data_IF_052967588742
#
_entry.id   IF_052967588742
#
_cell.length_a   1.000
_cell.length_b   1.000
_cell.length_c   1.000
_cell.angle_alpha   90.00
_cell.angle_beta   90.00
_cell.angle_gamma   90.00
#
_symmetry.space_group_name_H-M   'P 1'
#
loop_
_entity.id
_entity.type
_entity.pdbx_description
1 polymer ?
#
# COMPACT_ATOMS: atom_id res chain seq x y z
N UNK A 1 -48.45 -16.47 -120.21
CA UNK A 1 -49.77 -17.26 -119.55
C UNK A 1 -49.51 -16.59 -118.24
N UNK A 2 -50.19 -15.61 -118.28
CA UNK A 2 -51.91 -15.48 -117.33
C UNK A 2 -50.96 -14.07 -116.06
N UNK A 3 -51.62 -13.33 -116.40
CA UNK A 3 -52.49 -12.28 -115.25
C UNK A 3 -52.57 -12.57 -114.15
N UNK A 4 -52.83 -11.82 -113.32
CA UNK A 4 -53.55 -10.20 -113.63
C UNK A 4 -53.30 -9.97 -111.96
N UNK A 5 -53.12 -9.08 -111.24
CA UNK A 5 -53.92 -7.52 -111.76
C UNK A 5 -54.36 -6.54 -110.00
N UNK A 6 -54.00 -5.35 -110.30
CA UNK A 6 -55.18 -4.86 -108.83
C UNK A 6 -54.00 -4.62 -107.20
N UNK A 7 -53.73 -3.50 -106.96
CA UNK A 7 -54.31 -2.02 -107.40
C UNK A 7 -54.86 -1.50 -105.64
N UNK A 8 -54.21 -0.32 -105.52
CA UNK A 8 -54.83 0.84 -104.36
C UNK A 8 -54.28 0.67 -103.11
N UNK A 9 -54.04 1.45 -102.50
CA UNK A 9 -54.33 2.90 -101.96
C UNK A 9 -53.59 3.62 -101.17
N UNK A 10 -53.32 4.33 -100.94
CA UNK A 10 -52.46 5.44 -99.79
C UNK A 10 -52.98 5.40 -98.91
N UNK A 11 -52.49 5.30 -97.66
CA UNK A 11 -52.38 6.38 -96.02
C UNK A 11 -51.40 6.14 -95.63
N UNK A 12 -50.89 7.39 -95.62
CA UNK A 12 -50.04 7.97 -94.63
C UNK A 12 -50.54 8.54 -93.18
N UNK A 13 -49.96 7.20 -92.38
CA UNK A 13 -50.25 7.89 -91.06
C UNK A 13 -48.99 8.67 -90.35
N UNK A 14 -48.33 9.62 -89.88
CA UNK A 14 -47.58 10.37 -89.55
C UNK A 14 -47.67 10.11 -88.08
N UNK A 15 -46.47 9.14 -87.89
CA UNK A 15 -46.29 8.87 -86.40
C UNK A 15 -45.83 9.92 -86.04
N UNK A 16 -46.20 10.83 -84.63
CA UNK A 16 -45.59 11.57 -83.92
C UNK A 16 -44.94 11.22 -83.01
N UNK A 17 -43.30 10.90 -82.76
CA UNK A 17 -42.38 10.76 -81.86
C UNK A 17 -42.85 11.53 -80.40
N UNK A 18 -43.41 10.86 -79.80
CA UNK A 18 -43.70 11.74 -78.37
C UNK A 18 -42.12 11.77 -77.59
N UNK A 19 -41.55 12.97 -77.69
CA UNK A 19 -40.32 13.46 -76.68
C UNK A 19 -41.47 13.05 -74.64
N UNK A 20 -41.12 11.96 -74.51
CA UNK A 20 -41.26 11.76 -73.53
C UNK A 20 -40.66 12.75 -72.20
N UNK A 21 -40.72 13.29 -71.24
CA UNK A 21 -40.03 14.16 -70.24
C UNK A 21 -39.01 12.76 -70.05
N UNK A 22 -37.36 13.43 -70.37
CA UNK A 22 -35.98 12.48 -69.76
C UNK A 22 -36.44 13.03 -68.38
N UNK A 23 -36.49 11.77 -67.09
CA UNK A 23 -36.70 11.56 -65.91
C UNK A 23 -35.21 12.87 -65.48
N UNK A 24 -34.79 13.33 -64.72
CA UNK A 24 -33.82 14.00 -63.94
C UNK A 24 -32.82 13.28 -63.52
N UNK A 25 -31.71 13.13 -63.98
CA UNK A 25 -30.89 12.63 -63.72
C UNK A 25 -30.51 12.34 -62.01
N UNK A 26 -30.72 11.08 -62.01
CA UNK A 26 -30.35 10.62 -60.32
C UNK A 26 -29.28 11.24 -59.94
N UNK A 27 -29.33 11.87 -58.46
CA UNK A 27 -28.09 12.31 -58.07
C UNK A 27 -27.37 11.49 -57.95
N UNK A 28 -25.92 12.17 -57.98
CA UNK A 28 -24.81 11.26 -57.93
C UNK A 28 -25.41 10.42 -56.60
N UNK A 29 -24.89 9.38 -56.43
CA UNK A 29 -24.61 8.13 -55.05
C UNK A 29 -22.76 9.07 -54.88
N UNK A 30 -23.10 9.44 -53.15
CA UNK A 30 -22.18 9.80 -52.65
C UNK A 30 -21.85 8.39 -51.83
N UNK A 31 -20.55 7.96 -51.41
CA UNK A 31 -20.18 6.97 -51.08
C UNK A 31 -19.08 7.59 -49.51
N UNK A 32 -19.48 7.49 -49.05
CA UNK A 32 -17.94 7.31 -47.26
C UNK A 32 -17.82 6.17 -47.48
N UNK A 33 -16.08 5.78 -47.28
CA UNK A 33 -15.44 4.60 -46.76
C UNK A 33 -14.71 5.70 -45.58
N UNK A 34 -15.06 5.17 -44.69
CA UNK A 34 -14.13 4.95 -43.17
C UNK A 34 -13.55 4.08 -42.80
N UNK A 35 -12.31 3.69 -42.33
CA UNK A 35 -11.54 2.91 -41.85
C UNK A 35 -11.70 2.92 -39.98
N UNK A 36 -11.58 1.89 -39.27
CA UNK A 36 -11.88 2.14 -37.67
C UNK A 36 -10.95 0.66 -37.27
N UNK A 37 -10.42 0.76 -36.23
CA UNK A 37 -10.20 1.94 -35.13
C UNK A 37 -9.54 3.52 -35.89
N UNK A 38 -8.87 3.19 -36.46
CA UNK A 38 -7.72 4.78 -37.15
C UNK A 38 -7.94 4.42 -38.13
N UNK A 39 -7.80 6.10 -38.44
CA UNK A 39 -7.87 6.47 -39.81
C UNK A 39 -6.66 6.18 -40.78
N UNK A 40 -6.83 6.71 -42.07
CA UNK A 40 -5.79 7.20 -42.57
C UNK A 40 -5.21 5.47 -43.88
N UNK A 41 -6.31 4.57 -43.86
CA UNK A 41 -6.27 3.36 -44.41
C UNK A 41 -6.16 3.64 -45.84
N UNK A 42 -5.10 3.58 -46.93
CA UNK A 42 -5.70 3.27 -48.41
C UNK A 42 -6.47 2.43 -48.80
N UNK A 43 -7.52 3.07 -49.65
CA UNK A 43 -8.52 2.57 -50.04
C UNK A 43 -8.87 2.31 -51.85
N UNK A 44 -9.05 0.89 -52.05
CA UNK A 44 -9.63 0.58 -53.27
C UNK A 44 -10.38 0.04 -53.24
N UNK A 45 -11.64 0.81 -54.07
CA UNK A 45 -12.86 -0.03 -54.57
C UNK A 45 -12.91 -0.72 -56.17
N UNK A 46 -13.31 -2.07 -56.47
CA UNK A 46 -13.34 -2.53 -57.80
C UNK A 46 -11.84 -2.71 -57.86
N UNK A 47 -10.83 -2.27 -57.12
CA UNK A 47 -9.07 -2.52 -57.81
C UNK A 47 -9.23 -1.19 -58.29
N UNK A 48 -10.01 0.09 -58.12
CA UNK A 48 -8.94 1.27 -58.36
C UNK A 48 -9.07 2.18 -57.48
N UNK A 49 -7.88 2.61 -56.82
CA UNK A 49 -7.50 3.69 -56.08
C UNK A 49 -8.30 4.95 -55.52
N UNK A 50 -9.34 5.36 -54.51
CA UNK A 50 -9.90 6.14 -54.36
C UNK A 50 -9.19 6.89 -53.18
N UNK A 51 -8.07 6.85 -53.07
CA UNK A 51 -7.22 7.54 -51.72
C UNK A 51 -6.84 6.40 -50.50
N UNK A 52 -7.23 8.11 -49.66
CA UNK A 52 -7.72 7.61 -47.86
C UNK A 52 -8.65 7.81 -47.51
N UNK A 53 -9.05 6.58 -46.17
CA UNK A 53 -9.98 6.68 -45.35
C UNK A 53 -9.72 8.05 -44.21
N UNK A 54 -11.01 8.68 -43.85
CA UNK A 54 -12.38 8.71 -44.39
C UNK A 54 -12.40 9.53 -46.12
N UNK A 55 -13.23 8.50 -47.00
CA UNK A 55 -12.65 9.05 -48.50
C UNK A 55 -14.35 9.57 -48.96
N UNK A 56 -14.32 10.11 -49.66
CA UNK A 56 -15.72 10.14 -50.44
C UNK A 56 -15.30 10.11 -52.27
N UNK A 57 -16.43 8.52 -52.52
CA UNK A 57 -16.71 8.09 -53.81
C UNK A 57 -17.72 8.62 -54.32
N UNK A 58 -17.86 9.05 -55.47
CA UNK A 58 -18.78 9.73 -56.15
C UNK A 58 -19.51 9.04 -57.58
N UNK A 59 -20.07 8.25 -57.82
CA UNK A 59 -20.72 7.95 -58.90
C UNK A 59 -20.64 6.42 -59.38
N UNK A 60 -20.60 5.73 -58.03
CA UNK A 60 -20.82 4.39 -57.89
C UNK A 60 -21.99 3.69 -58.28
N UNK A 61 -22.67 2.88 -59.30
CA UNK A 61 -24.00 2.99 -59.51
C UNK A 61 -24.28 1.99 -58.21
N UNK A 62 -25.52 1.58 -58.56
CA UNK A 62 -26.44 0.76 -56.92
C UNK A 62 -25.41 -1.14 -57.54
N UNK A 63 -24.82 -1.48 -56.44
CA UNK A 63 -24.63 -2.94 -56.72
C UNK A 63 -23.62 -2.87 -55.83
N UNK A 64 -22.82 -4.62 -55.70
CA UNK A 64 -21.99 -4.69 -54.87
C UNK A 64 -20.54 -4.96 -55.23
N UNK A 65 -19.78 -4.15 -54.33
CA UNK A 65 -18.49 -3.66 -54.48
C UNK A 65 -17.26 -4.08 -53.53
N UNK A 66 -16.32 -4.92 -53.81
CA UNK A 66 -15.37 -5.28 -52.79
C UNK A 66 -14.09 -4.12 -52.31
N UNK A 67 -14.12 -3.55 -51.29
CA UNK A 67 -13.67 -2.92 -50.56
C UNK A 67 -12.20 -3.22 -50.18
N UNK A 68 -10.63 -3.12 -50.74
CA UNK A 68 -9.25 -3.08 -49.89
C UNK A 68 -9.31 -2.03 -48.91
N UNK A 69 -9.05 -2.44 -47.79
CA UNK A 69 -8.20 -1.09 -46.83
C UNK A 69 -6.80 -1.43 -46.83
N UNK A 70 -5.75 -0.73 -46.76
CA UNK A 70 -4.28 -0.77 -46.11
C UNK A 70 -3.59 -0.09 -45.24
N UNK A 71 -3.28 -0.52 -44.36
CA UNK A 71 -3.32 0.93 -43.32
C UNK A 71 -1.46 -0.12 -42.46
N UNK A 72 -0.81 0.62 -42.91
CA UNK A 72 0.68 0.47 -41.43
C UNK A 72 0.06 -0.19 -40.66
N UNK A 73 0.70 -1.26 -39.74
CA UNK A 73 0.29 -2.05 -38.57
C UNK A 73 -1.07 -2.40 -38.65
N UNK A 74 -1.76 -2.96 -39.53
CA UNK A 74 -3.06 -3.27 -39.63
C UNK A 74 -2.93 -4.76 -41.19
N UNK A 75 -4.03 -5.78 -40.15
CA UNK A 75 -3.83 -6.41 -41.41
C UNK A 75 -4.79 -6.12 -43.24
N UNK A 76 -4.18 -6.02 -44.03
CA UNK A 76 -5.06 -6.40 -45.68
C UNK A 76 -6.38 -6.41 -44.90
N UNK A 77 -7.58 -5.57 -45.37
CA UNK A 77 -8.85 -5.99 -44.72
C UNK A 77 -9.55 -5.85 -46.46
N UNK A 78 -9.86 -6.94 -46.51
CA UNK A 78 -11.52 -6.96 -47.97
C UNK A 78 -12.31 -6.80 -47.45
N UNK A 79 -13.25 -6.32 -47.77
CA UNK A 79 -15.11 -6.37 -47.39
C UNK A 79 -15.94 -5.76 -48.98
N UNK A 80 -16.90 -6.84 -48.34
CA UNK A 80 -17.56 -6.25 -49.03
C UNK A 80 -18.95 -5.04 -49.27
N UNK A 81 -19.09 -4.30 -49.68
CA UNK A 81 -19.85 -2.93 -49.63
C UNK A 81 -21.20 -3.52 -50.69
N UNK A 82 -22.18 -2.94 -49.97
CA UNK A 82 -23.18 -3.28 -51.20
C UNK A 82 -24.17 -1.40 -50.96
N UNK A 83 -23.73 -1.13 -52.12
CA UNK A 83 -24.27 0.17 -52.35
C UNK A 83 -26.21 -0.04 -53.36
N UNK A 84 -26.98 0.72 -52.52
CA UNK A 84 -27.83 1.09 -52.54
C UNK A 84 -29.00 1.12 -53.64
N UNK A 85 -27.98 2.90 -53.70
CA UNK A 85 -28.18 4.02 -54.70
C UNK A 85 -29.09 5.04 -53.84
N UNK A 86 -28.84 5.30 -52.37
CA UNK A 86 -29.09 6.38 -51.73
C UNK A 86 -28.28 7.69 -52.40
N UNK A 87 -28.73 8.77 -51.55
CA UNK A 87 -27.74 10.03 -52.26
C UNK A 87 -26.90 10.12 -51.29
N UNK A 88 -26.40 9.70 -50.38
CA UNK A 88 -25.28 9.28 -49.25
C UNK A 88 -25.36 7.98 -48.31
N UNK A 89 -24.37 7.48 -48.52
CA UNK A 89 -24.09 6.04 -47.96
C UNK A 89 -22.90 6.03 -47.19
N UNK A 90 -22.68 6.14 -45.49
CA UNK A 90 -21.44 5.74 -45.12
C UNK A 90 -21.21 4.20 -44.89
N UNK A 91 -19.92 3.62 -45.18
CA UNK A 91 -19.26 2.52 -44.96
C UNK A 91 -18.56 2.61 -43.66
N UNK A 92 -18.44 2.26 -42.59
CA UNK A 92 -17.11 2.06 -41.84
C UNK A 92 -16.83 0.71 -41.59
N UNK A 93 -15.41 0.55 -41.97
CA UNK A 93 -14.78 -1.23 -42.00
C UNK A 93 -14.09 -1.39 -41.20
N UNK A 94 -13.94 -1.40 -40.10
CA UNK A 94 -13.40 -2.34 -39.04
C UNK A 94 -11.97 -3.32 -39.42
N UNK A 95 -10.47 -2.52 -39.12
CA UNK A 95 -9.74 -3.74 -39.24
C UNK A 95 -8.95 -4.32 -38.25
N UNK A 96 -8.11 -5.28 -38.28
CA UNK A 96 -7.22 -5.99 -37.63
C UNK A 96 -5.96 -5.38 -37.08
N UNK A 97 -5.83 -5.14 -35.83
CA UNK A 97 -4.35 -4.69 -35.38
C UNK A 97 -3.14 -5.52 -36.25
N UNK A 98 -2.12 -5.62 -36.22
CA UNK A 98 -1.35 -6.61 -36.52
C UNK A 98 -0.56 -6.78 -35.15
N UNK A 99 -0.40 -7.89 -34.80
CA UNK A 99 -0.27 -8.32 -32.77
C UNK A 99 1.13 -9.17 -32.85
N UNK A 100 1.59 -9.03 -31.78
CA UNK A 100 2.85 -9.51 -30.96
C UNK A 100 2.51 -9.93 -29.63
N UNK A 101 3.37 -10.34 -28.92
CA UNK A 101 3.63 -10.52 -27.77
C UNK A 101 4.67 -10.18 -26.95
N UNK A 102 5.08 -9.23 -25.72
CA UNK A 102 6.13 -9.56 -24.97
C UNK A 102 5.78 -10.56 -23.82
N UNK A 103 6.70 -10.81 -23.25
CA UNK A 103 6.79 -11.48 -21.51
C UNK A 103 8.18 -10.78 -21.01
N UNK A 104 7.79 -10.67 -19.71
CA UNK A 104 9.23 -9.50 -19.25
C UNK A 104 9.05 -10.45 -17.80
N UNK A 105 10.19 -11.16 -17.38
CA UNK A 105 10.56 -11.64 -15.78
C UNK A 105 11.44 -10.40 -15.38
N UNK A 106 11.54 -10.63 -14.19
CA UNK A 106 12.52 -9.97 -12.86
C UNK A 106 12.93 -11.06 -11.88
N UNK A 107 13.96 -10.46 -11.14
CA UNK A 107 14.35 -11.38 -9.89
C UNK A 107 14.83 -9.95 -9.25
N UNK A 108 14.92 -9.60 -8.00
CA UNK A 108 13.29 -10.23 -7.42
C UNK A 108 12.32 -9.86 -8.31
N UNK A 109 10.96 -10.92 -8.24
CA UNK A 109 9.37 -10.69 -8.78
C UNK A 109 9.43 -9.21 -8.42
N UNK A 110 7.73 -9.12 -9.14
CA UNK A 110 6.89 -7.88 -8.18
C UNK A 110 7.71 -6.46 -8.94
N UNK A 111 8.23 -5.90 -9.71
CA UNK A 111 8.80 -5.01 -10.49
C UNK A 111 7.53 -4.29 -11.37
N UNK A 112 7.47 -3.11 -11.32
CA UNK A 112 6.16 -2.62 -12.18
C UNK A 112 6.66 -2.38 -13.77
N UNK A 113 5.83 -2.65 -14.67
CA UNK A 113 6.57 -2.57 -16.18
C UNK A 113 5.66 -1.39 -16.65
N UNK A 114 6.19 -0.55 -17.10
CA UNK A 114 5.62 0.63 -18.00
C UNK A 114 6.08 0.15 -19.32
N UNK A 115 5.02 0.18 -19.62
CA UNK A 115 5.22 0.28 -21.48
C UNK A 115 4.81 1.65 -22.44
N UNK A 116 5.61 2.67 -22.60
CA UNK A 116 5.92 3.90 -22.80
C UNK A 116 4.90 5.15 -22.02
N UNK A 117 5.22 4.37 -20.87
CA UNK A 117 4.93 5.02 -19.61
C UNK A 117 3.49 5.01 -19.06
N UNK A 118 2.69 4.00 -19.46
CA UNK A 118 2.09 3.35 -19.32
C UNK A 118 1.91 2.06 -18.50
N UNK A 119 1.53 2.22 -17.12
CA UNK A 119 1.28 0.51 -16.44
C UNK A 119 0.91 -0.08 -16.74
N UNK A 120 1.26 -1.03 -17.29
CA UNK A 120 1.19 -2.71 -17.92
C UNK A 120 1.09 -3.80 -17.08
N UNK A 121 1.46 -3.79 -15.47
CA UNK A 121 1.34 -5.08 -14.53
C UNK A 121 2.50 -5.13 -13.71
N UNK A 122 2.61 -6.30 -13.14
CA UNK A 122 3.89 -6.14 -12.53
C UNK A 122 4.83 -7.52 -12.93
N UNK A 123 5.94 -7.94 -12.59
CA UNK A 123 6.95 -8.95 -13.23
C UNK A 123 6.30 -10.42 -12.11
N UNK A 124 6.10 -11.12 -12.69
CA UNK A 124 5.96 -11.72 -14.15
C UNK A 124 4.91 -11.13 -15.22
N UNK A 125 5.37 -10.78 -16.13
CA UNK A 125 3.68 -10.64 -16.97
C UNK A 125 4.17 -11.69 -18.29
N UNK A 126 2.88 -12.43 -18.70
CA UNK A 126 3.47 -13.24 -19.81
C UNK A 126 2.50 -13.16 -20.86
N UNK A 127 2.86 -13.05 -22.44
CA UNK A 127 2.37 -12.79 -23.75
C UNK A 127 1.06 -11.71 -23.21
N UNK A 128 1.67 -10.62 -22.84
CA UNK A 128 1.11 -9.49 -22.93
C UNK A 128 0.89 -8.94 -24.26
N UNK A 129 -0.22 -8.48 -24.81
CA UNK A 129 0.19 -8.44 -26.56
C UNK A 129 0.11 -6.82 -26.70
N UNK A 130 0.80 -6.37 -28.12
CA UNK A 130 1.06 -5.06 -28.54
C UNK A 130 1.27 -4.92 -29.78
N UNK A 131 0.36 -4.14 -30.58
CA UNK A 131 0.43 -4.11 -31.77
C UNK A 131 2.01 -3.81 -32.48
N UNK A 132 2.26 -4.18 -33.52
CA UNK A 132 3.65 -4.25 -34.37
C UNK A 132 3.84 -2.49 -33.78
N UNK A 133 5.02 -2.90 -33.94
CA UNK A 133 5.90 -1.24 -33.73
C UNK A 133 6.87 -1.43 -32.81
N UNK A 134 7.56 -0.31 -32.20
CA UNK A 134 8.59 0.39 -31.47
C UNK A 134 8.25 0.78 -30.34
N UNK A 135 8.31 0.32 -29.03
CA UNK A 135 8.12 0.62 -28.02
C UNK A 135 9.67 0.84 -26.85
N UNK A 136 9.32 1.22 -25.65
CA UNK A 136 9.96 1.51 -24.71
C UNK A 136 9.53 1.12 -23.47
N UNK A 137 9.98 0.04 -22.28
CA UNK A 137 9.89 -0.43 -21.10
C UNK A 137 10.48 -0.22 -20.03
N UNK A 138 9.85 0.02 -18.85
CA UNK A 138 10.94 0.58 -17.42
C UNK A 138 10.27 -0.23 -16.56
N UNK A 139 11.33 -0.93 -16.03
CA UNK A 139 11.02 -1.97 -14.96
C UNK A 139 10.79 -0.78 -13.91
N UNK A 140 10.08 -0.33 -12.91
CA UNK A 140 10.05 -0.17 -11.54
C UNK A 140 10.19 -0.99 -10.07
N UNK A 141 10.81 -1.10 -9.08
CA UNK A 141 10.90 -1.66 -7.93
C UNK A 141 11.73 -1.23 -7.02
N UNK A 142 10.52 -0.96 -5.48
CA UNK A 142 11.63 -0.36 -4.40
C UNK A 142 12.45 -0.45 -4.52
N UNK A 143 13.19 0.04 -3.86
CA UNK A 143 15.13 -0.28 -3.59
C UNK A 143 15.84 -0.89 -4.37
N UNK A 144 15.23 -0.90 -5.97
CA UNK A 144 16.49 -1.22 -6.74
C UNK A 144 16.36 -0.09 -7.90
N UNK A 145 17.68 0.03 -8.59
CA UNK A 145 17.54 0.58 -9.85
C UNK A 145 16.52 0.45 -10.99
N UNK A 146 16.05 1.45 -11.28
CA UNK A 146 15.21 0.82 -12.95
C UNK A 146 16.00 0.54 -14.19
N UNK A 147 14.92 -0.45 -14.51
CA UNK A 147 15.83 -1.05 -16.20
C UNK A 147 15.13 -0.47 -17.21
N UNK A 148 15.33 0.69 -17.87
CA UNK A 148 14.98 1.09 -19.32
C UNK A 148 15.39 0.21 -20.27
N UNK A 149 14.47 -0.15 -21.63
CA UNK A 149 14.91 -0.82 -22.33
C UNK A 149 13.88 -0.55 -23.83
N UNK A 150 14.59 -0.17 -24.65
CA UNK A 150 13.93 -0.25 -26.30
C UNK A 150 13.46 -1.57 -27.11
N UNK A 151 12.75 -2.07 -27.63
CA UNK A 151 12.53 -3.55 -28.34
C UNK A 151 11.41 -2.75 -29.40
N UNK A 152 11.05 -3.77 -30.49
CA UNK A 152 10.33 -3.86 -31.52
C UNK A 152 9.43 -4.88 -31.21
N UNK A 153 8.61 -4.70 -31.37
CA UNK A 153 6.95 -5.61 -31.74
C UNK A 153 7.19 -6.06 -33.20
N UNK A 154 7.42 -7.45 -34.11
CA UNK A 154 6.90 -7.86 -34.80
C UNK A 154 5.46 -8.86 -35.10
N UNK A 155 5.00 -8.95 -36.24
CA UNK A 155 3.98 -9.72 -36.19
C UNK A 155 4.06 -11.15 -35.92
N UNK A 156 3.11 -11.63 -35.16
CA UNK A 156 2.92 -12.47 -34.29
C UNK A 156 4.32 -13.37 -33.45
N UNK A 157 5.29 -12.04 -33.49
CA UNK A 157 6.75 -13.02 -32.41
C UNK A 157 6.22 -12.51 -31.10
N UNK A 158 7.10 -13.23 -30.33
CA UNK A 158 7.11 -13.57 -28.87
C UNK A 158 8.61 -13.38 -28.56
N UNK A 159 8.90 -12.20 -27.72
CA UNK A 159 9.63 -11.69 -27.20
C UNK A 159 9.89 -11.52 -25.24
N UNK A 160 11.04 -12.05 -25.00
CA UNK A 160 10.59 -12.73 -23.83
C UNK A 160 12.38 -11.50 -23.10
N UNK A 161 12.12 -11.31 -22.14
CA UNK A 161 12.73 -10.67 -21.65
C UNK A 161 12.79 -10.81 -19.66
N UNK A 162 14.58 -10.84 -19.18
CA UNK A 162 14.68 -11.72 -17.77
C UNK A 162 15.90 -10.45 -17.72
N UNK A 163 15.09 -10.14 -16.55
CA UNK A 163 16.38 -9.19 -15.79
C UNK A 163 16.65 -9.64 -14.64
N UNK A 164 17.28 -9.14 -13.94
CA UNK A 164 18.22 -9.22 -12.60
C UNK A 164 18.45 -7.80 -12.27
N UNK A 165 17.63 -7.34 -10.96
CA UNK A 165 17.64 -6.09 -10.88
C UNK A 165 18.60 -5.89 -9.53
N UNK A 166 19.53 -4.67 -10.37
CA UNK A 166 20.42 -4.15 -9.03
C UNK A 166 19.95 -3.87 -7.66
N UNK A 167 20.18 -4.46 -6.81
CA UNK A 167 19.83 -3.49 -5.33
C UNK A 167 20.09 -1.87 -4.74
N UNK A 168 19.33 -0.87 -4.90
CA UNK A 168 20.10 0.62 -4.26
C UNK A 168 21.08 -0.37 -3.08
N UNK A 169 21.90 -0.02 -2.86
CA UNK A 169 22.58 -0.31 -1.31
C UNK A 169 22.76 0.99 -0.58
N UNK A 170 23.22 1.22 0.76
CA UNK A 170 23.77 2.29 1.70
C UNK A 170 24.56 1.08 2.76
N UNK A 171 25.64 1.90 3.32
CA UNK A 171 26.24 1.79 4.54
C UNK A 171 26.13 2.37 5.74
N UNK A 172 26.48 1.61 6.82
CA UNK A 172 25.84 2.28 8.03
C UNK A 172 26.86 1.67 9.59
N UNK A 173 27.70 2.53 9.29
CA UNK A 173 29.11 2.27 10.34
C UNK A 173 28.13 2.51 12.13
N UNK A 174 28.20 1.54 13.03
CA UNK A 174 27.98 1.80 13.93
C UNK A 174 29.07 1.76 15.32
N UNK A 175 28.78 2.86 15.95
CA UNK A 175 29.77 3.19 16.90
C UNK A 175 29.33 3.40 18.18
N UNK A 176 29.71 2.59 19.30
CA UNK A 176 29.39 2.43 20.87
C UNK A 176 30.23 2.95 21.92
N UNK A 177 30.03 4.16 22.49
CA UNK A 177 30.62 3.81 24.10
C UNK A 177 30.17 3.59 25.11
N UNK A 178 30.31 2.35 25.97
CA UNK A 178 31.39 1.47 26.00
C UNK A 178 31.55 0.59 24.27
N UNK A 179 32.57 0.18 24.17
CA UNK A 179 32.54 -0.78 22.88
C UNK A 179 31.87 -1.79 23.20
N UNK A 180 32.11 -2.51 21.67
CA UNK A 180 31.05 -4.02 22.50
C UNK A 180 29.83 -4.27 22.46
N UNK A 181 28.97 -3.41 22.71
CA UNK A 181 27.69 -3.17 22.36
C UNK A 181 27.10 -3.99 21.85
N UNK A 182 25.96 -4.67 22.46
CA UNK A 182 24.90 -5.19 21.36
C UNK A 182 24.23 -4.33 20.89
N UNK A 183 23.92 -4.63 19.19
CA UNK A 183 23.22 -3.62 18.00
C UNK A 183 21.82 -4.54 18.00
N UNK A 184 21.01 -3.39 18.20
CA UNK A 184 19.52 -3.88 17.22
C UNK A 184 19.34 -2.66 15.89
N UNK A 185 18.59 -3.00 14.83
CA UNK A 185 17.95 -2.41 13.87
C UNK A 185 16.92 -2.96 13.68
N UNK A 186 16.00 -1.71 13.99
CA UNK A 186 14.51 -1.69 13.85
C UNK A 186 13.78 -3.00 14.41
N UNK A 187 14.15 -2.86 15.89
CA UNK A 187 14.30 -4.21 17.09
C UNK A 187 14.46 -5.71 16.69
N UNK A 188 15.80 -5.79 15.72
CA UNK A 188 16.21 -6.91 15.60
C UNK A 188 17.98 -7.11 15.77
N UNK A 189 17.60 -7.87 16.54
CA UNK A 189 18.83 -8.25 17.36
C UNK A 189 20.66 -8.65 15.88
N UNK A 190 20.68 -7.94 16.21
CA UNK A 190 22.28 -7.91 14.89
C UNK A 190 23.09 -9.19 15.73
N UNK A 191 24.12 -10.14 14.73
CA UNK A 191 24.95 -11.29 15.43
C UNK A 191 25.95 -9.82 16.00
N UNK A 192 26.74 -8.87 15.80
CA UNK A 192 27.56 -8.39 15.85
C UNK A 192 27.44 -7.49 16.95
N UNK A 193 28.76 -6.80 16.89
CA UNK A 193 28.66 -6.20 18.60
C UNK A 193 29.37 -4.82 17.79
N UNK A 194 29.39 -3.62 18.87
CA UNK A 194 30.05 -2.40 17.97
C UNK A 194 30.94 -2.40 18.21
N UNK A 195 32.59 -1.97 17.25
CA UNK A 195 31.52 -1.39 16.20
C UNK A 195 31.42 -2.11 14.72
N UNK A 196 30.36 -1.79 14.49
CA UNK A 196 30.15 -2.77 13.37
C UNK A 196 29.45 -1.92 12.21
N UNK A 197 29.73 -2.70 10.96
CA UNK A 197 29.19 -2.16 9.49
C UNK A 197 28.20 -2.84 9.12
N UNK A 198 27.31 -2.01 8.60
CA UNK A 198 25.90 -2.86 7.69
C UNK A 198 25.77 -2.36 6.46
N UNK A 199 25.21 -3.66 5.29
CA UNK A 199 24.88 -2.95 4.13
C UNK A 199 23.45 -3.45 4.26
N UNK A 200 22.99 -1.77 4.02
CA UNK A 200 21.52 -2.28 4.46
C UNK A 200 20.31 -1.21 2.66
N UNK A 201 19.08 -1.16 2.62
CA UNK A 201 18.69 -0.68 1.70
C UNK A 201 18.42 0.78 1.85
N UNK A 202 18.36 1.88 1.22
CA UNK A 202 17.83 3.34 1.84
C UNK A 202 16.93 3.26 2.44
N UNK A 203 16.73 3.99 3.58
CA UNK A 203 15.39 3.97 4.54
C UNK A 203 15.99 4.41 6.32
N UNK A 204 14.71 4.75 6.56
CA UNK A 204 15.12 5.08 8.02
C UNK A 204 15.23 4.00 9.03
N UNK A 205 16.31 3.89 9.90
CA UNK A 205 16.39 2.66 10.44
C UNK A 205 16.64 3.25 12.16
N UNK A 206 16.12 2.59 13.08
CA UNK A 206 16.26 3.07 14.58
C UNK A 206 17.07 1.50 14.76
N UNK A 207 18.56 2.36 15.01
CA UNK A 207 19.30 1.92 15.98
C UNK A 207 19.77 2.13 17.25
N UNK A 208 19.48 0.83 18.07
CA UNK A 208 19.82 0.44 19.39
C UNK A 208 21.07 -0.02 19.94
N UNK A 209 21.74 0.55 20.59
CA UNK A 209 22.51 -0.17 21.55
C UNK A 209 22.63 -0.68 23.22
N UNK A 210 23.22 -1.63 23.50
CA UNK A 210 22.85 -2.26 24.77
C UNK A 210 24.34 -2.75 25.63
N UNK A 211 24.83 -2.26 26.38
CA UNK A 211 25.79 -3.01 27.24
C UNK A 211 25.16 -3.35 28.71
N UNK A 212 25.50 -4.56 29.35
CA UNK A 212 24.92 -4.89 31.31
C UNK A 212 25.62 -3.38 31.72
N UNK A 213 24.81 -3.39 32.88
CA UNK A 213 25.26 -2.22 33.18
C UNK A 213 25.33 -0.33 33.05
N UNK A 214 24.84 -0.36 31.61
CA UNK A 214 24.19 0.87 31.21
C UNK A 214 23.29 0.93 30.62
N UNK A 215 22.64 2.32 30.24
CA UNK A 215 21.83 3.00 29.54
C UNK A 215 21.71 2.45 28.22
N UNK A 216 20.38 1.86 27.75
CA UNK A 216 20.16 1.76 26.73
C UNK A 216 19.86 2.78 25.66
N UNK A 217 21.02 3.45 24.37
CA UNK A 217 21.09 4.08 23.81
C UNK A 217 20.56 3.91 22.17
N UNK A 218 19.81 4.77 21.72
CA UNK A 218 19.14 4.40 20.19
C UNK A 218 19.29 6.11 19.36
N UNK A 219 19.26 5.62 18.24
CA UNK A 219 18.90 7.00 17.39
C UNK A 219 18.45 6.28 16.12
N UNK A 220 17.58 7.08 15.24
CA UNK A 220 17.02 7.10 14.25
C UNK A 220 18.00 7.53 13.45
N UNK A 221 18.39 6.83 12.20
CA UNK A 221 19.23 7.59 11.14
C UNK A 221 18.76 6.54 9.42
N UNK A 222 19.14 8.14 8.87
CA UNK A 222 18.28 8.05 7.59
C UNK A 222 19.28 7.57 6.40
N UNK A 223 18.83 6.51 5.61
CA UNK A 223 20.32 5.93 5.01
C UNK A 223 19.23 6.62 3.26
N UNK A 224 20.82 7.43 2.76
CA UNK A 224 20.14 7.32 1.09
C UNK A 224 20.89 6.28 0.63
N UNK A 225 20.77 6.61 -1.06
CA UNK A 225 21.48 5.24 -1.84
C UNK A 225 22.96 5.75 -1.84
N UNK A 226 23.81 4.62 -2.00
CA UNK A 226 25.55 4.75 -2.24
C UNK A 226 25.88 5.70 -1.10
N UNK A 227 25.34 5.67 0.09
CA UNK A 227 25.72 6.75 1.48
C UNK A 227 26.13 5.74 2.36
N UNK A 228 26.98 6.46 2.67
CA UNK A 228 27.70 5.43 4.34
C UNK A 228 27.70 6.91 5.81
N UNK A 229 26.81 6.06 6.64
CA UNK A 229 26.08 6.91 7.52
C UNK A 229 26.96 6.74 8.63
N UNK A 230 27.47 7.56 9.17
CA UNK A 230 28.31 7.00 10.82
C UNK A 230 27.02 7.45 11.85
N UNK A 231 26.91 6.28 12.71
CA UNK A 231 26.14 6.44 13.96
C UNK A 231 27.20 6.03 15.35
N UNK A 232 26.97 7.04 16.15
CA UNK A 232 27.64 7.50 17.32
C UNK A 232 26.65 7.35 18.57
N UNK A 233 26.53 6.55 19.20
CA UNK A 233 26.03 6.48 20.61
C UNK A 233 26.71 6.02 21.63
N UNK A 234 26.92 7.01 22.92
CA UNK A 234 27.08 7.39 23.91
C UNK A 234 26.00 6.85 25.32
N UNK A 235 26.40 5.46 25.63
CA UNK A 235 26.02 4.77 27.11
C UNK A 235 26.47 5.67 28.01
N UNK A 236 25.02 6.05 29.17
CA UNK A 236 25.68 6.04 30.31
C UNK A 236 25.86 4.90 31.50
N UNK A 237 26.40 5.21 32.41
CA UNK A 237 25.92 4.03 33.18
C UNK A 237 25.04 4.28 33.94
N UNK A 238 24.14 3.33 34.70
CA UNK A 238 23.07 3.33 34.96
C UNK A 238 22.70 2.29 35.44
N UNK A 239 22.05 1.46 36.97
CA UNK A 239 21.83 0.26 37.00
C UNK A 239 19.80 0.24 36.70
N UNK A 240 19.78 -0.53 35.96
CA UNK A 240 18.06 -0.66 36.01
C UNK A 240 17.47 -1.31 36.49
N UNK A 241 16.75 -0.84 37.47
CA UNK A 241 15.85 -1.77 38.49
C UNK A 241 15.45 -3.46 37.64
N UNK A 242 15.52 -4.52 38.27
CA UNK A 242 15.11 -5.74 37.97
C UNK A 242 13.34 -5.20 37.44
N UNK A 243 13.44 -6.39 36.33
CA UNK A 243 12.20 -6.62 35.36
C UNK A 243 11.80 -5.10 35.05
N UNK A 244 12.43 -4.01 34.68
CA UNK A 244 12.31 -2.58 34.35
C UNK A 244 13.13 -2.57 32.87
N UNK A 245 12.92 -1.87 32.34
CA UNK A 245 13.99 -1.33 31.15
C UNK A 245 13.29 0.28 31.11
N UNK A 246 15.20 0.85 30.76
CA UNK A 246 14.53 2.09 31.00
C UNK A 246 14.08 2.96 29.65
N UNK A 247 13.28 4.17 29.47
CA UNK A 247 12.85 4.67 28.61
C UNK A 247 13.95 6.04 28.58
N UNK A 248 14.85 6.26 27.88
CA UNK A 248 15.26 7.39 27.34
C UNK A 248 14.33 8.67 27.29
N UNK A 249 15.08 9.95 27.76
CA UNK A 249 14.59 11.47 28.00
C UNK A 249 14.48 12.13 26.51
N UNK A 250 13.47 12.83 26.14
CA UNK A 250 13.48 13.77 25.04
C UNK A 250 12.38 13.24 24.05
N UNK A 251 12.40 14.24 23.09
CA UNK A 251 10.91 14.69 22.15
C UNK A 251 10.59 13.24 21.91
N UNK A 252 9.21 13.20 21.39
CA UNK A 252 8.68 11.99 21.17
C UNK A 252 7.56 12.31 20.04
N UNK A 253 6.75 11.45 19.25
CA UNK A 253 5.53 11.84 18.37
C UNK A 253 4.36 11.21 19.65
N UNK A 254 3.52 12.05 19.93
CA UNK A 254 1.87 11.61 20.58
C UNK A 254 1.08 11.91 19.22
N UNK A 255 0.17 10.91 19.33
CA UNK A 255 -1.15 11.07 18.88
C UNK A 255 -1.24 10.50 17.52
N UNK A 256 -2.07 10.76 16.99
CA UNK A 256 -2.50 10.70 15.45
C UNK A 256 -3.45 11.10 14.75
N UNK A 257 -3.19 11.89 13.98
CA UNK A 257 -4.21 12.96 13.12
C UNK A 257 -5.36 12.34 12.02
N UNK A 258 -4.99 11.09 11.81
CA UNK A 258 -6.38 10.49 10.71
C UNK A 258 -6.78 9.03 11.39
N UNK A 259 -6.72 9.08 12.65
CA UNK A 259 -6.97 8.52 13.48
C UNK A 259 -8.45 8.60 14.16
N UNK A 260 -8.57 7.87 15.14
CA UNK A 260 -9.48 8.51 16.21
C UNK A 260 -9.77 10.37 16.65
N UNK A 261 -10.62 10.58 16.81
CA UNK A 261 -10.66 12.11 17.14
C UNK A 261 -10.26 12.45 18.59
N UNK A 262 -10.60 10.97 19.52
CA UNK A 262 -9.36 11.71 20.52
C UNK A 262 -7.92 11.50 21.09
N UNK A 263 -7.28 10.68 19.53
CA UNK A 263 -5.99 11.04 19.30
C UNK A 263 -5.36 12.24 19.22
N UNK A 264 -6.25 13.17 18.88
CA UNK A 264 -5.46 14.42 18.05
C UNK A 264 -5.50 15.17 19.09
N UNK A 265 -4.86 16.61 18.85
CA UNK A 265 -3.83 16.14 17.42
C UNK A 265 -2.48 15.42 17.56
N UNK A 266 -1.93 15.32 16.76
CA UNK A 266 -0.47 14.65 17.02
C UNK A 266 0.52 16.06 16.82
N UNK A 267 0.89 15.48 17.88
CA UNK A 267 2.16 16.60 18.60
C UNK A 267 3.45 15.98 18.82
N UNK A 268 4.28 16.95 19.34
CA UNK A 268 5.51 16.41 19.90
C UNK A 268 5.53 16.59 21.88
N UNK A 269 6.13 15.54 22.46
CA UNK A 269 6.06 15.70 23.79
C UNK A 269 7.52 15.28 24.20
N UNK A 270 8.11 16.22 25.26
CA UNK A 270 9.18 16.38 25.56
C UNK A 270 9.02 15.44 26.97
N UNK A 271 9.60 14.31 27.24
CA UNK A 271 9.71 13.45 28.22
C UNK A 271 11.15 13.63 29.13
N UNK A 272 11.01 13.44 30.14
CA UNK A 272 12.64 12.95 31.10
C UNK A 272 12.37 11.42 30.98
N UNK A 273 13.78 10.57 31.49
CA UNK A 273 13.86 9.61 31.10
C UNK A 273 13.59 9.04 32.39
N UNK A 274 12.89 7.94 32.67
CA UNK A 274 12.21 6.87 33.23
C UNK A 274 12.35 5.44 32.97
N UNK A 275 12.20 4.65 34.03
CA UNK A 275 11.83 3.24 34.29
C UNK A 275 10.53 2.44 33.86
N UNK A 276 10.63 1.83 33.14
CA UNK A 276 8.84 1.50 32.36
C UNK A 276 8.82 -0.36 33.06
N UNK A 277 7.82 -1.23 33.45
CA UNK A 277 8.10 -2.63 33.67
C UNK A 277 7.68 -3.11 32.01
N UNK A 278 9.26 -4.14 32.14
CA UNK A 278 9.27 -4.83 30.62
C UNK A 278 8.06 -5.90 30.31
N UNK A 279 7.54 -6.03 31.67
CA UNK A 279 6.01 -6.76 30.96
C UNK A 279 4.89 -6.41 31.80
N UNK A 280 3.25 -6.34 31.95
CA UNK A 280 2.48 -6.28 32.64
C UNK A 280 2.74 -6.75 33.88
N UNK A 281 2.27 -6.03 35.33
CA UNK A 281 2.38 -7.04 36.39
C UNK A 281 1.21 -8.41 36.27
N UNK A 282 2.21 -9.59 36.99
CA UNK A 282 1.19 -10.55 36.50
C UNK A 282 0.93 -10.94 37.46
N UNK A 283 0.59 -12.47 37.70
CA UNK A 283 -0.93 -12.48 39.17
C UNK A 283 0.21 -13.00 40.56
N UNK A 284 0.95 -13.22 40.03
CA UNK A 284 2.35 -13.81 40.88
C UNK A 284 3.10 -12.57 41.38
N UNK A 285 3.25 -11.38 40.78
CA UNK A 285 3.49 -10.13 41.36
C UNK A 285 2.48 -9.86 41.75
N UNK A 286 1.43 -9.21 41.49
CA UNK A 286 0.19 -9.03 42.60
C UNK A 286 0.03 -9.85 43.54
N UNK A 287 0.21 -10.67 43.78
CA UNK A 287 -0.16 -11.80 44.77
C UNK A 287 0.42 -12.02 46.08
N UNK A 288 1.65 -11.40 45.92
CA UNK A 288 2.87 -11.39 46.62
C UNK A 288 2.55 -10.21 47.15
N UNK A 289 2.04 -8.84 46.93
CA UNK A 289 1.36 -7.66 47.71
C UNK A 289 -0.25 -8.28 48.18
N UNK A 290 -0.85 -8.55 47.51
CA UNK A 290 -2.13 -8.52 48.33
C UNK A 290 -2.85 -10.47 48.11
N UNK A 291 -2.43 -10.99 48.90
CA UNK A 291 -2.24 -12.52 49.13
C UNK A 291 -3.67 -12.87 49.05
N UNK A 292 -4.51 -12.28 49.15
CA UNK A 292 -5.85 -12.65 48.62
C UNK A 292 -6.48 -12.50 47.22
N UNK A 293 -5.86 -12.37 46.37
CA UNK A 293 -5.40 -12.62 45.06
C UNK A 293 -6.02 -13.76 44.16
N UNK A 294 -6.47 -14.45 43.72
CA UNK A 294 -7.12 -15.53 43.51
C UNK A 294 -6.61 -15.73 42.17
N UNK A 295 -6.09 -16.81 41.12
CA UNK A 295 -5.78 -17.22 39.87
C UNK A 295 -5.99 -18.56 39.26
N UNK A 296 -5.99 -19.07 39.04
CA UNK A 296 -6.19 -20.78 38.46
C UNK A 296 -4.61 -21.42 38.50
N UNK A 297 -4.30 -22.18 38.66
CA UNK A 297 -3.13 -22.81 38.82
C UNK A 297 -2.37 -22.78 37.31
N UNK A 298 -0.91 -22.89 36.96
CA UNK A 298 -0.11 -22.49 35.94
C UNK A 298 -0.34 -21.19 35.16
N UNK A 299 -0.83 -20.24 36.08
CA UNK A 299 -1.42 -18.88 35.66
C UNK A 299 -0.68 -17.74 36.39
N UNK A 300 0.58 -17.95 37.41
CA UNK A 300 1.15 -17.26 37.89
C UNK A 300 2.04 -16.42 37.11
N UNK A 301 2.43 -16.34 35.89
CA UNK A 301 2.84 -15.12 34.74
C UNK A 301 1.80 -14.86 33.93
N UNK A 302 1.12 -14.81 34.21
CA UNK A 302 -0.01 -13.83 33.25
C UNK A 302 -0.47 -12.23 33.59
N UNK A 303 -1.25 -12.03 32.70
CA UNK A 303 -1.15 -10.55 33.14
C UNK A 303 -2.07 -10.58 34.89
N UNK A 304 -1.94 -9.66 35.68
CA UNK A 304 -3.15 -9.23 36.69
C UNK A 304 -4.00 -8.53 36.01
N UNK A 305 -5.34 -9.45 36.17
CA UNK A 305 -6.32 -8.77 35.35
C UNK A 305 -7.83 -8.51 36.28
N UNK A 306 -8.90 -7.88 36.18
CA UNK A 306 -9.66 -7.99 36.84
C UNK A 306 -9.53 -6.86 38.12
N UNK A 307 -8.78 -6.20 37.63
CA UNK A 307 -8.04 -4.55 38.65
C UNK A 307 -8.73 -3.48 38.25
N UNK A 308 -9.29 -2.72 39.69
CA UNK A 308 -9.00 -1.11 39.06
C UNK A 308 -8.45 -0.01 39.14
N UNK A 309 -8.15 0.75 38.79
CA UNK A 309 -7.43 1.66 38.69
C UNK A 309 -7.04 2.12 40.01
N UNK A 310 -7.62 2.23 40.94
CA UNK A 310 -7.45 2.48 42.49
C UNK A 310 -6.53 1.61 42.90
N UNK A 311 -6.76 -0.09 42.52
CA UNK A 311 -6.24 -0.63 43.11
C UNK A 311 -4.95 -0.94 42.44
N UNK A 312 -5.06 -0.93 41.35
CA UNK A 312 -3.38 -0.82 40.41
C UNK A 312 -2.40 0.44 40.87
N UNK A 313 -3.27 1.81 41.14
CA UNK A 313 -2.32 2.87 42.03
C UNK A 313 -1.62 2.49 43.46
N UNK A 314 -2.38 1.81 44.13
CA UNK A 314 -2.52 1.14 45.18
C UNK A 314 -0.81 -0.23 45.27
N UNK A 315 -1.29 -0.74 44.56
CA UNK A 315 -0.03 -1.40 43.95
C UNK A 315 1.46 -1.48 43.70
N UNK A 316 0.85 -0.19 43.14
CA UNK A 316 2.16 0.47 42.64
C UNK A 316 2.73 1.18 43.24
N UNK A 317 2.26 1.73 44.14
CA UNK A 317 2.64 2.53 45.25
C UNK A 317 3.50 1.73 46.61
N UNK A 318 2.95 0.49 46.85
CA UNK A 318 3.81 -0.50 47.80
C UNK A 318 4.54 -0.90 46.94
N UNK A 319 4.84 -0.99 45.72
CA UNK A 319 5.82 -1.63 45.58
C UNK A 319 7.49 -0.47 45.34
N UNK A 320 6.92 1.14 45.34
CA UNK A 320 7.74 2.23 45.04
C UNK A 320 7.93 2.30 43.60
N UNK A 321 6.25 1.97 43.20
CA UNK A 321 6.37 2.65 41.71
C UNK A 321 5.46 3.79 42.18
N UNK A 322 4.72 3.74 40.40
CA UNK A 322 4.06 4.75 39.96
C UNK A 322 3.01 4.07 38.36
N UNK A 323 1.87 4.30 38.47
CA UNK A 323 1.56 3.78 36.92
C UNK A 323 2.32 5.46 36.32
N UNK A 324 2.32 4.39 34.76
CA UNK A 324 2.92 5.29 34.07
C UNK A 324 1.79 7.04 33.31
N UNK A 325 2.39 7.41 33.15
CA UNK A 325 1.11 8.82 32.29
C UNK A 325 0.94 8.15 31.14
N UNK A 326 0.33 8.34 30.24
CA UNK A 326 -0.56 8.23 29.30
C UNK A 326 0.99 8.75 28.36
N UNK A 327 1.41 9.53 28.03
CA UNK A 327 2.61 10.24 27.66
C UNK A 327 3.93 9.04 27.42
N UNK A 328 4.22 8.74 28.84
CA UNK A 328 5.17 7.62 29.14
C UNK A 328 4.95 6.38 28.74
N UNK A 329 3.79 5.99 28.50
CA UNK A 329 3.08 4.49 27.95
C UNK A 329 3.15 4.29 26.52
N UNK A 330 2.85 5.57 26.24
CA UNK A 330 2.77 6.14 24.37
C UNK A 330 3.96 5.74 23.92
N UNK A 331 5.06 6.60 24.69
CA UNK A 331 6.65 7.00 24.14
C UNK A 331 7.17 5.27 24.46
N UNK A 332 7.05 4.47 25.42
CA UNK A 332 7.66 3.30 25.66
C UNK A 332 6.68 2.17 24.55
N UNK A 333 5.86 2.30 24.21
CA UNK A 333 5.05 1.77 23.03
C UNK A 333 5.57 1.85 22.05
N UNK A 334 5.74 3.16 21.64
CA UNK A 334 5.75 3.77 20.00
C UNK A 334 7.15 4.34 19.65
N UNK A 335 8.20 4.19 20.58
CA UNK A 335 9.42 5.02 20.23
C UNK A 335 9.16 6.63 20.30
N UNK A 336 10.73 7.71 19.82
CA UNK A 336 10.33 8.68 18.83
C UNK A 336 9.79 8.68 17.48
N UNK A 337 9.72 7.63 16.86
CA UNK A 337 9.96 7.92 15.33
C UNK A 337 7.93 7.71 15.18
N UNK A 338 6.73 7.83 16.48
CA UNK A 338 5.83 7.84 15.79
C UNK A 338 4.65 6.49 15.38
N UNK A 339 5.46 5.17 15.04
CA UNK A 339 5.12 4.27 14.32
C UNK A 339 4.05 3.63 15.42
N UNK A 340 2.97 2.70 14.52
CA UNK A 340 1.08 2.53 14.64
C UNK A 340 1.01 1.49 15.92
N UNK A 341 2.46 0.55 15.65
CA UNK A 341 2.69 -0.76 16.57
C UNK A 341 3.86 -0.52 17.02
N UNK A 342 4.01 -1.44 18.40
CA UNK A 342 5.43 -1.37 18.63
C UNK A 342 6.55 -1.98 17.98
N UNK A 343 6.10 -2.91 16.78
CA UNK A 343 6.59 -3.35 15.84
C UNK A 343 6.98 -2.78 14.81
N UNK A 344 6.23 -1.85 14.16
CA UNK A 344 6.05 -1.14 12.87
C UNK A 344 5.40 -0.14 12.64
N UNK A 345 5.16 0.20 11.14
CA UNK A 345 4.18 0.58 10.67
C UNK A 345 2.53 0.09 10.63
N UNK A 346 2.81 -1.18 10.10
CA UNK A 346 1.29 -2.28 9.69
C UNK A 346 1.32 -3.19 10.88
N UNK A 347 0.27 -3.28 10.98
CA UNK A 347 -0.16 -4.87 11.42
C UNK A 347 0.18 -5.85 11.53
N UNK A 348 0.80 -6.96 11.65
CA UNK A 348 1.18 -8.36 11.77
C UNK A 348 0.70 -9.25 12.67
N UNK A 349 0.26 -10.29 11.94
CA UNK A 349 0.00 -11.09 12.91
C UNK A 349 0.92 -12.34 13.65
N UNK A 350 0.67 -12.49 14.70
CA UNK A 350 1.71 -13.20 15.58
C UNK A 350 2.78 -12.27 16.27
N UNK A 351 2.20 -11.09 16.18
CA UNK A 351 3.33 -9.91 17.05
C UNK A 351 2.35 -9.46 18.20
N UNK A 352 0.97 -9.91 18.61
CA UNK A 352 0.23 -9.54 19.58
C UNK A 352 -1.06 -10.20 19.81
N UNK A 353 -1.19 -10.34 21.39
CA UNK A 353 -2.73 -11.09 21.75
C UNK A 353 -3.74 -10.46 21.52
N UNK A 354 -4.21 -10.10 19.74
CA UNK A 354 -5.47 -9.52 19.95
C UNK A 354 -6.62 -10.78 19.49
N UNK A 355 -7.65 -10.31 19.14
CA UNK A 355 -8.73 -11.33 18.41
C UNK A 355 -8.15 -11.61 17.26
N UNK A 356 -7.74 -11.08 16.16
CA UNK A 356 -6.65 -12.07 15.51
C UNK A 356 -6.08 -13.05 15.79
N UNK A 357 -5.66 -13.06 16.31
CA UNK A 357 -4.71 -14.23 17.00
C UNK A 357 -5.40 -15.48 17.93
N UNK A 358 -6.40 -14.80 18.12
CA UNK A 358 -7.80 -16.47 17.70
C UNK A 358 -7.73 -16.88 19.42
N UNK A 359 -6.44 -16.80 20.05
CA UNK A 359 -6.65 -17.07 21.81
C UNK A 359 -7.79 -16.78 22.65
N UNK A 360 -8.81 -16.30 22.27
CA UNK A 360 -10.06 -16.17 23.36
C UNK A 360 -9.97 -15.67 25.01
N UNK A 361 -8.69 -15.82 24.80
CA UNK A 361 -8.11 -15.45 26.32
C UNK A 361 -6.82 -14.22 26.28
N UNK A 362 -6.58 -13.95 28.12
CA UNK A 362 -5.29 -13.52 28.23
C UNK A 362 -4.11 -14.64 28.21
N UNK A 363 -2.64 -14.22 28.06
CA UNK A 363 -1.92 -15.40 27.78
C UNK A 363 -0.72 -14.78 28.48
N UNK A 364 -0.01 -15.87 29.14
CA UNK A 364 1.55 -15.66 29.87
C UNK A 364 2.01 -14.37 28.82
N UNK A 365 2.43 -13.35 30.10
CA UNK A 365 3.53 -12.39 29.58
C UNK A 365 4.55 -12.49 29.27
N UNK A 366 4.93 -11.90 27.76
CA UNK A 366 6.41 -12.26 26.81
C UNK A 366 6.00 -13.28 25.71
N UNK A 367 5.13 -14.01 25.62
CA UNK A 367 4.41 -15.13 24.70
C UNK A 367 4.44 -14.36 23.35
N UNK A 368 4.29 -13.12 22.81
CA UNK A 368 4.27 -12.64 21.51
C UNK A 368 5.55 -11.40 21.73
N UNK A 369 7.05 -12.26 22.13
CA UNK A 369 7.85 -11.76 22.42
C UNK A 369 8.55 -10.70 20.79
N UNK A 370 8.01 -11.34 19.65
CA UNK A 370 8.40 -10.49 18.36
C UNK A 370 7.65 -9.56 18.59
N UNK A 371 6.97 -9.23 18.90
CA UNK A 371 5.60 -7.73 19.31
C UNK A 371 6.59 -6.62 19.83
N UNK A 372 7.93 -7.05 20.66
CA UNK A 372 8.58 -6.01 21.45
C UNK A 372 8.90 -4.60 20.91
N UNK A 373 8.41 -3.17 21.53
CA UNK A 373 8.43 -1.81 21.52
C UNK A 373 9.95 -1.75 20.95
N UNK A 374 10.69 -0.93 20.50
CA UNK A 374 11.81 -0.42 20.63
C UNK A 374 12.59 -0.31 21.99
N UNK A 375 12.23 0.13 22.66
CA UNK A 375 12.59 0.23 24.25
C UNK A 375 12.51 -1.02 25.18
N UNK A 376 11.99 -2.13 24.57
CA UNK A 376 12.21 -3.71 24.92
C UNK A 376 10.98 -3.58 25.74
N UNK A 377 9.81 -3.12 25.91
CA UNK A 377 8.61 -3.38 26.48
C UNK A 377 7.96 -4.46 26.00
N UNK A 378 6.93 -5.55 26.54
CA UNK A 378 6.65 -6.27 25.83
C UNK A 378 5.01 -6.07 25.81
N UNK A 379 4.38 -6.75 25.04
CA UNK A 379 2.83 -7.05 25.10
C UNK A 379 2.32 -5.43 25.20
N UNK A 380 2.71 -4.81 24.42
CA UNK A 380 2.62 -3.36 24.22
C UNK A 380 1.35 -2.83 23.49
N UNK A 381 0.84 -4.35 22.93
CA UNK A 381 -0.48 -4.29 22.08
C UNK A 381 -1.02 -5.79 22.05
N UNK A 382 -2.22 -5.55 22.69
CA UNK A 382 -3.22 -6.97 23.01
C UNK A 382 -2.46 -7.27 24.50
N UNK A 383 -3.05 -8.22 24.49
CA UNK A 383 -3.10 -9.19 25.51
C UNK A 383 -3.89 -8.33 26.94
N UNK A 384 -3.73 -7.68 27.12
CA UNK A 384 -4.78 -6.66 28.52
C UNK A 384 -4.63 -5.46 28.09
N UNK A 385 -5.31 -4.63 28.38
CA UNK A 385 -5.67 -3.10 28.56
C UNK A 385 -4.68 -2.63 29.65
N UNK A 386 -4.19 -1.57 29.92
CA UNK A 386 -3.32 -0.96 31.16
C UNK A 386 -3.65 0.19 31.62
N UNK A 387 -4.19 0.47 32.51
CA UNK A 387 -4.43 1.27 33.45
C UNK A 387 -3.23 2.54 33.40
N UNK A 388 -3.52 3.73 32.93
CA UNK A 388 -2.30 5.43 32.86
C UNK A 388 -2.52 5.57 34.22
N UNK A 389 -2.04 6.71 34.15
CA UNK A 389 -2.38 7.16 35.40
C UNK A 389 -3.25 9.01 35.00
N UNK A 390 -3.62 8.99 34.07
CA UNK A 390 -4.27 10.41 33.14
C UNK A 390 -5.68 10.39 33.77
N UNK A 391 -6.38 11.26 33.92
CA UNK A 391 -7.52 11.77 33.66
C UNK A 391 -7.86 11.37 32.23
N UNK A 392 -8.94 11.04 31.51
CA UNK A 392 -9.65 10.65 30.25
C UNK A 392 -10.04 12.00 29.71
N UNK A 393 -9.32 12.97 28.91
CA UNK A 393 -9.62 14.64 28.78
C UNK A 393 -8.88 14.57 27.51
N UNK A 394 -9.15 16.12 26.95
CA UNK A 394 -9.00 16.08 25.22
C UNK A 394 -7.44 16.22 25.32
N UNK A 395 -6.69 16.01 24.45
CA UNK A 395 -5.31 16.41 24.18
C UNK A 395 -5.19 17.88 23.99
N UNK A 396 -4.00 18.67 24.42
CA UNK A 396 -4.09 19.73 23.99
C UNK A 396 -3.86 20.40 22.66
N UNK A 397 -5.14 21.28 22.24
CA UNK A 397 -5.14 21.97 20.43
C UNK A 397 -6.36 21.13 20.19
N UNK A 398 -6.80 19.81 20.63
CA UNK A 398 -8.14 19.17 20.49
C UNK A 398 -9.31 19.86 20.60
N UNK A 399 -9.95 19.76 19.10
CA UNK A 399 -11.60 20.70 19.20
C UNK A 399 -12.58 19.55 19.24
N UNK A 400 -12.36 18.35 19.24
CA UNK A 400 -13.11 17.67 19.66
C UNK A 400 -14.07 17.45 21.16
N UNK A 401 -14.84 17.72 21.43
CA UNK A 401 -15.81 17.91 22.64
C UNK A 401 -16.71 16.87 22.76
N UNK A 402 -16.17 15.89 23.92
CA UNK A 402 -17.17 14.92 24.46
C UNK A 402 -17.61 14.83 26.10
N UNK A 403 -18.92 14.69 25.71
CA UNK A 403 -19.38 14.32 27.52
C UNK A 403 -18.38 13.39 28.67
N UNK A 404 -17.57 12.63 27.84
CA UNK A 404 -17.10 11.88 29.09
C UNK A 404 -15.15 12.31 28.82
N UNK A 405 -14.96 13.79 28.57
CA UNK A 405 -13.61 14.05 29.06
C UNK A 405 -13.35 14.68 30.33
N UNK A 406 -12.75 15.02 30.87
CA UNK A 406 -12.99 15.44 32.44
C UNK A 406 -12.42 14.29 33.36
N UNK A 407 -12.55 14.59 34.85
CA UNK A 407 -12.33 13.82 35.86
C UNK A 407 -13.51 12.93 35.98
N UNK A 408 -13.72 12.07 35.35
CA UNK A 408 -14.57 11.08 35.04
C UNK A 408 -14.25 9.65 34.72
N UNK A 409 -13.27 9.93 33.81
CA UNK A 409 -13.17 8.19 33.37
C UNK A 409 -11.33 8.10 33.80
N UNK A 410 -11.29 6.90 33.67
CA UNK A 410 -9.65 6.91 33.70
C UNK A 410 -8.94 6.60 32.21
N UNK A 411 -7.75 6.71 31.80
CA UNK A 411 -7.39 6.09 30.56
C UNK A 411 -6.63 4.40 30.58
N UNK A 412 -7.36 4.31 29.80
CA UNK A 412 -6.64 2.74 29.31
C UNK A 412 -5.91 2.38 28.14
N UNK A 413 -4.83 1.78 27.91
CA UNK A 413 -3.94 1.88 26.46
C UNK A 413 -3.75 0.47 25.99
N UNK A 414 -3.47 -0.09 24.91
CA UNK A 414 -2.48 -1.12 24.42
C UNK A 414 -3.81 -2.25 23.97
N UNK A 415 -5.04 -2.08 24.01
CA UNK A 415 -5.94 -2.95 24.00
C UNK A 415 -6.03 -4.72 24.19
N UNK A 416 -6.69 -5.25 24.52
CA UNK A 416 -6.51 -6.75 25.18
C UNK A 416 -6.67 -7.78 23.61
N UNK A 417 -6.81 -8.76 24.03
CA UNK A 417 -7.10 -10.08 23.74
C UNK A 417 -8.43 -10.32 23.00
N UNK A 418 -9.26 -9.41 23.72
CA UNK A 418 -11.04 -9.09 23.20
C UNK A 418 -10.89 -7.83 22.24
N UNK A 419 -10.29 -7.33 21.95
CA UNK A 419 -10.12 -6.16 20.74
C UNK A 419 -8.81 -6.78 19.81
N UNK A 420 -9.49 -5.70 18.60
CA UNK A 420 -8.31 -6.17 17.48
C UNK A 420 -7.37 -5.20 17.12
N UNK A 421 -6.84 -5.19 15.65
CA UNK A 421 -6.09 -4.54 15.68
C UNK A 421 -5.93 -2.88 15.81
N UNK A 422 -6.99 -2.16 15.66
CA UNK A 422 -7.14 -0.98 15.84
C UNK A 422 -7.22 -0.20 16.98
N UNK A 423 -8.05 -0.86 18.06
CA UNK A 423 -7.44 -0.77 19.77
C UNK A 423 -6.13 -1.18 19.72
N UNK A 424 -5.15 -1.99 19.41
CA UNK A 424 -4.15 -2.26 19.12
C UNK A 424 -2.64 -1.53 19.10
N UNK A 425 -3.06 -0.25 18.65
CA UNK A 425 -2.42 0.98 18.00
C UNK A 425 -1.59 1.58 19.03
N UNK A 426 -0.30 2.18 19.15
CA UNK A 426 0.40 2.61 20.46
C UNK A 426 -0.18 4.03 20.49
N UNK A 427 -1.62 4.91 19.50
CA UNK A 427 -1.67 6.29 19.62
C UNK A 427 -3.00 5.76 20.26
N UNK A 428 -3.68 4.44 20.42
CA UNK A 428 -5.29 4.35 20.42
C UNK A 428 -5.75 4.36 22.25
N UNK A 429 -6.76 4.94 22.32
CA UNK A 429 -7.29 5.00 23.41
C UNK A 429 -8.69 4.28 24.04
N UNK A 430 -8.39 4.05 25.22
CA UNK A 430 -9.95 3.59 25.91
C UNK A 430 -9.71 4.15 27.04
N UNK A 431 -11.43 4.33 27.76
CA UNK A 431 -11.75 5.00 28.86
C UNK A 431 -12.39 3.95 29.76
N UNK A 432 -12.75 4.11 31.35
CA UNK A 432 -13.43 3.60 31.60
C UNK A 432 -13.49 4.14 33.40
N UNK A 433 -14.28 3.87 34.21
CA UNK A 433 -14.23 4.09 35.59
C UNK A 433 -13.20 3.63 36.33
N UNK A 434 -12.83 4.86 37.24
CA UNK A 434 -11.60 3.92 38.49
C UNK A 434 -12.11 2.76 39.29
N UNK A 435 -13.47 2.36 39.20
CA UNK A 435 -13.99 1.56 40.25
C UNK A 435 -14.02 0.25 38.96
N UNK A 436 -13.56 0.60 38.08
CA UNK A 436 -14.04 -0.61 36.73
C UNK A 436 -13.00 -1.71 36.74
N UNK A 437 -13.52 -3.24 36.36
CA UNK A 437 -12.91 -4.25 37.05
C UNK A 437 -13.07 -5.70 35.99
N UNK A 438 -12.70 -4.91 34.93
CA UNK A 438 -12.70 -5.95 33.44
C UNK A 438 -12.19 -7.11 33.47
N UNK A 439 -12.33 -8.12 33.10
CA UNK A 439 -11.46 -9.42 32.93
C UNK A 439 -10.21 -9.39 32.26
N UNK A 440 -10.20 -7.94 31.29
CA UNK A 440 -9.20 -7.63 30.22
C UNK A 440 -8.09 -6.54 31.12
N UNK A 441 -8.52 -6.22 31.97
CA UNK A 441 -7.61 -4.46 32.42
C UNK A 441 -6.99 -5.29 33.19
N UNK A 442 -5.23 -4.92 32.67
CA UNK A 442 -4.71 -4.46 33.63
C UNK A 442 -3.70 -3.72 33.97
N UNK A 443 -2.27 -3.79 34.04
CA UNK A 443 -1.65 -2.34 34.31
C UNK A 443 -0.10 -2.93 34.24
N UNK A 444 0.60 -1.97 34.03
CA UNK A 444 2.47 -1.74 34.08
C UNK A 444 2.72 -1.15 35.15
N UNK A 445 3.77 -0.92 35.61
CA UNK A 445 4.49 0.09 36.53
C UNK A 445 5.13 0.91 35.60
N UNK A 446 5.24 2.22 36.07
CA UNK A 446 6.97 3.09 35.87
C UNK A 446 7.84 3.45 36.99
N UNK A 447 8.57 3.97 36.57
CA UNK A 447 9.45 4.97 38.15
C UNK A 447 9.99 5.93 37.51
N UNK A 448 10.66 7.07 38.24
CA UNK A 448 11.17 7.84 37.85
C UNK A 448 12.88 7.40 37.86
N UNK A 449 13.46 8.03 36.94
CA UNK A 449 15.01 7.56 36.49
C UNK A 449 16.02 8.87 37.49
N UNK A 450 16.82 8.56 38.44
CA UNK A 450 17.45 9.91 38.77
C UNK A 450 17.71 10.77 37.83
N UNK A 451 17.89 11.37 38.29
CA UNK A 451 18.11 13.12 37.45
C UNK A 451 19.78 12.69 37.35
N UNK A 452 19.78 12.81 36.12
CA UNK A 452 21.67 13.20 35.31
C UNK A 452 22.23 14.19 35.35
#
# INVERSE_FOLDING_TARGET
MGRSGWGVALCAVLFLAGCGPKEPPKPATRIIIESAPDAGAAVLVAGEDRGTAPVTVEGLPAGKYEVLLTLDRYKRTFHDIVVKGEPEETFTIAMEPLMGTVSVESKPIGADIYVDGEKVGSTPVFGYPLQVGDYSYELRLENYYPITNAFTIEENFKLEFKHELKPMEAQMEVFSRPTGAKIWINNVAQAQTTPSRFTLFPGSYLVSVHTPGFVQEEKIVTLAANATETVQLQMSPGAVPPGMVLISGGDFTMGNEDRAPDERPKRVVSLKPYYMDKFEVTNQDYKAVFPEHSFPEGQENWPATGVSWSQAMRYASLVGKRLPTEEEWEKAARSSDGREYPWGWTFEEGMANTKEAGNARRVRVGLYFNGTSPYRCVDMAGNAYEWVSNWYDAYPGNQDVTKDYGQIFRVLRGGSYLTGKFEARCASRHFDRMDATREDYGFRCAQDAPAQ
#
